data_IF_016453112618
#
_entry.id   IF_016453112618
#
_cell.length_a   1.000
_cell.length_b   1.000
_cell.length_c   1.000
_cell.angle_alpha   90.00
_cell.angle_beta   90.00
_cell.angle_gamma   90.00
#
_symmetry.space_group_name_H-M   'P 1'
#
loop_
_entity.id
_entity.type
_entity.pdbx_description
1 polymer ?
#
# COMPACT_ATOMS: atom_id res chain seq x y z
N UNK A 1 8.13 16.05 32.02
CA UNK A 1 7.45 16.10 30.68
C UNK A 1 6.23 16.49 30.06
N UNK A 2 6.42 17.81 29.54
CA UNK A 2 5.12 18.29 28.87
C UNK A 2 4.15 16.99 27.96
N UNK A 3 3.41 17.48 28.00
CA UNK A 3 2.36 16.48 27.08
C UNK A 3 2.71 16.33 25.55
N UNK A 4 3.51 17.34 25.11
CA UNK A 4 3.34 17.08 24.00
C UNK A 4 5.11 16.19 23.33
N UNK A 5 5.71 16.32 24.37
CA UNK A 5 6.89 15.47 24.51
C UNK A 5 6.45 13.84 24.75
N UNK A 6 5.46 13.58 25.49
CA UNK A 6 5.17 12.17 25.43
C UNK A 6 4.15 11.96 24.20
N UNK A 7 3.52 12.83 23.69
CA UNK A 7 2.86 12.38 22.24
C UNK A 7 3.70 11.94 21.12
N UNK A 8 4.79 13.15 20.89
CA UNK A 8 6.19 12.68 20.09
C UNK A 8 7.01 11.23 20.45
N UNK A 9 6.69 10.98 21.62
CA UNK A 9 7.96 9.68 22.39
C UNK A 9 6.95 8.39 22.10
N UNK A 10 5.74 9.06 21.97
CA UNK A 10 4.93 7.64 21.68
C UNK A 10 4.76 6.94 20.06
N UNK A 11 4.52 8.44 19.04
CA UNK A 11 4.68 8.11 17.51
C UNK A 11 6.47 7.68 17.29
N UNK A 12 7.70 8.13 17.93
CA UNK A 12 8.73 7.40 17.42
C UNK A 12 8.72 6.66 17.77
N UNK A 13 7.93 5.64 18.85
CA UNK A 13 8.11 4.33 19.54
C UNK A 13 6.94 3.47 18.65
N UNK A 14 6.29 3.98 18.04
CA UNK A 14 5.48 3.27 17.38
C UNK A 14 6.00 2.89 15.83
N UNK A 15 7.08 3.62 15.37
CA UNK A 15 7.94 3.43 14.03
C UNK A 15 8.66 3.00 14.72
N UNK A 16 9.90 2.95 15.43
CA UNK A 16 11.07 2.54 15.80
C UNK A 16 11.06 2.05 17.58
N UNK A 17 10.35 0.96 18.05
CA UNK A 17 9.95 0.13 19.51
C UNK A 17 11.21 -0.15 19.64
N UNK A 18 12.32 -0.85 18.87
CA UNK A 18 13.42 -0.79 19.46
C UNK A 18 14.76 -0.01 19.63
N UNK A 19 14.45 1.68 19.91
CA UNK A 19 15.03 2.33 20.11
C UNK A 19 15.36 2.66 21.43
N UNK A 20 16.83 2.91 21.67
CA UNK A 20 17.15 3.28 23.32
C UNK A 20 16.30 4.39 23.69
N UNK A 21 16.18 4.51 25.11
CA UNK A 21 15.54 5.54 25.82
C UNK A 21 16.43 6.86 25.51
N UNK A 22 17.74 6.55 25.63
CA UNK A 22 18.65 7.80 25.73
C UNK A 22 19.03 8.22 24.25
N UNK A 23 18.45 7.59 23.06
CA UNK A 23 18.36 8.14 22.40
C UNK A 23 17.09 8.69 21.31
N UNK A 24 15.92 7.87 22.05
CA UNK A 24 14.82 8.78 22.38
C UNK A 24 14.54 10.18 22.77
N UNK A 25 15.23 10.36 23.94
CA UNK A 25 15.37 11.54 24.57
C UNK A 25 16.25 12.71 23.77
N UNK A 26 17.28 12.44 22.81
CA UNK A 26 17.89 13.28 22.51
C UNK A 26 17.29 13.56 21.18
N UNK A 27 16.67 12.63 20.60
CA UNK A 27 15.17 12.65 19.54
C UNK A 27 14.32 13.80 20.05
N UNK A 28 14.25 13.75 21.13
CA UNK A 28 12.90 15.00 21.44
C UNK A 28 12.92 16.22 21.36
N UNK A 29 14.41 15.98 22.08
CA UNK A 29 15.14 17.46 22.58
C UNK A 29 15.43 18.53 20.67
N UNK A 30 16.04 17.55 20.02
CA UNK A 30 16.66 17.87 18.95
C UNK A 30 15.26 18.42 17.67
N UNK A 31 14.06 17.12 18.09
CA UNK A 31 12.45 17.75 17.36
C UNK A 31 11.80 19.00 17.95
N UNK A 32 12.19 19.33 19.19
CA UNK A 32 11.66 20.82 19.70
C UNK A 32 12.78 21.81 19.11
N UNK A 33 13.84 21.54 18.94
CA UNK A 33 14.78 22.60 19.19
C UNK A 33 14.56 22.93 17.68
N UNK A 34 14.09 22.09 16.66
CA UNK A 34 13.77 22.51 15.34
C UNK A 34 12.57 23.32 15.15
N UNK A 35 11.89 23.18 16.17
CA UNK A 35 10.06 24.17 16.19
C UNK A 35 9.22 23.13 16.09
N UNK A 36 9.32 21.72 16.64
CA UNK A 36 7.99 20.80 16.42
C UNK A 36 7.42 21.34 17.70
N UNK A 37 5.75 21.76 17.42
CA UNK A 37 4.98 22.64 18.52
C UNK A 37 4.26 21.31 18.57
N UNK A 38 3.73 20.44 17.68
CA UNK A 38 2.46 20.10 17.76
C UNK A 38 3.05 18.27 16.81
N UNK A 39 2.42 17.41 16.85
CA UNK A 39 2.13 16.04 16.09
C UNK A 39 2.20 16.06 14.83
N UNK A 40 1.87 17.00 14.00
CA UNK A 40 1.34 17.54 12.81
C UNK A 40 2.85 18.16 12.17
N UNK A 41 3.01 18.65 13.18
CA UNK A 41 5.15 19.23 12.45
C UNK A 41 5.85 18.12 12.23
N UNK A 42 5.73 16.89 12.71
CA UNK A 42 6.18 15.70 12.16
C UNK A 42 6.42 15.59 10.66
N UNK A 43 5.50 16.08 10.37
CA UNK A 43 5.84 15.52 8.58
C UNK A 43 6.63 17.00 8.26
N UNK A 44 6.61 17.37 8.64
CA UNK A 44 7.67 18.44 7.92
C UNK A 44 9.31 18.39 8.27
N UNK A 45 9.75 17.39 9.19
CA UNK A 45 10.98 16.91 9.70
C UNK A 45 11.56 16.09 8.46
N UNK A 46 12.81 15.91 8.22
CA UNK A 46 13.43 16.19 7.21
C UNK A 46 14.69 14.79 7.49
N UNK A 47 15.43 14.17 6.56
CA UNK A 47 16.38 12.87 7.07
C UNK A 47 17.71 13.86 8.01
N UNK A 48 18.23 14.81 7.44
CA UNK A 48 19.07 16.01 7.86
C UNK A 48 18.62 16.08 9.49
N UNK A 49 17.49 16.61 9.73
CA UNK A 49 17.14 16.98 11.05
C UNK A 49 18.13 15.32 12.04
N UNK A 50 17.17 14.23 11.58
CA UNK A 50 17.52 13.11 12.99
C UNK A 50 18.60 12.40 12.23
N UNK A 51 19.20 12.51 11.35
CA UNK A 51 20.21 11.35 10.79
C UNK A 51 21.56 11.84 11.55
N UNK A 52 21.93 12.78 12.25
CA UNK A 52 22.82 13.18 13.70
C UNK A 52 22.69 12.42 14.64
N UNK A 53 21.46 11.86 14.85
CA UNK A 53 20.74 10.43 16.10
C UNK A 53 20.58 8.94 15.32
N UNK A 54 19.82 9.26 14.62
CA UNK A 54 19.70 7.54 14.31
C UNK A 54 20.31 7.33 12.91
N UNK A 55 20.33 5.90 12.46
CA UNK A 55 21.09 5.64 11.10
C UNK A 55 20.17 5.60 10.22
N UNK A 56 20.69 5.76 8.68
CA UNK A 56 19.33 5.88 7.60
C UNK A 56 18.80 5.19 7.33
N UNK A 57 18.55 4.25 7.56
CA UNK A 57 17.23 3.09 7.52
C UNK A 57 16.45 3.61 8.74
N UNK A 58 16.41 3.80 9.94
CA UNK A 58 15.49 4.52 10.62
C UNK A 58 15.02 5.74 10.81
N UNK A 59 16.02 6.81 10.34
CA UNK A 59 14.98 7.78 9.88
C UNK A 59 14.37 7.52 8.36
N UNK A 60 14.54 6.57 7.90
CA UNK A 60 13.33 6.24 6.62
C UNK A 60 12.18 5.84 6.87
N UNK A 61 12.30 4.96 8.21
CA UNK A 61 11.28 4.28 8.79
C UNK A 61 10.54 5.28 9.76
N UNK A 62 11.12 6.15 10.37
CA UNK A 62 10.26 6.85 11.09
C UNK A 62 9.56 8.13 9.98
N UNK A 63 10.52 8.77 9.79
CA UNK A 63 9.60 9.44 8.25
C UNK A 63 8.53 9.17 7.16
N UNK A 64 8.93 7.35 7.19
CA UNK A 64 7.67 7.22 6.17
C UNK A 64 6.30 6.87 6.97
N UNK A 65 6.45 6.55 8.72
CA UNK A 65 5.53 6.82 9.58
C UNK A 65 4.95 8.07 10.03
N UNK A 66 5.76 9.13 10.27
CA UNK A 66 5.06 10.29 9.90
C UNK A 66 3.94 10.63 9.11
N UNK A 67 4.38 10.84 7.44
CA UNK A 67 4.11 10.67 6.51
C UNK A 67 2.95 10.06 6.01
N UNK A 68 2.84 9.09 6.73
CA UNK A 68 1.56 7.85 6.65
C UNK A 68 -0.01 8.55 7.35
N UNK A 69 0.50 9.25 8.11
CA UNK A 69 -0.61 9.45 8.88
C UNK A 69 -1.70 10.61 8.24
N UNK A 70 -1.54 11.17 7.15
CA UNK A 70 -2.22 12.15 5.95
C UNK A 70 -2.99 10.90 4.71
N UNK A 71 -4.48 10.77 5.35
CA UNK A 71 -4.84 10.01 4.19
C UNK A 71 -4.80 11.00 2.61
N UNK A 72 -4.14 12.00 2.84
CA UNK A 72 -4.04 12.51 1.25
C UNK A 72 -2.99 11.88 0.76
N UNK A 73 -3.51 11.34 -0.68
CA UNK A 73 -2.74 11.33 -1.95
C UNK A 73 -2.00 10.02 -1.65
N UNK A 74 -2.27 8.79 -1.03
CA UNK A 74 -1.65 7.85 -1.76
C UNK A 74 -2.00 7.56 -3.65
N UNK A 75 -1.54 8.92 -4.45
CA UNK A 75 -1.74 8.78 -5.96
C UNK A 75 -0.44 9.29 -6.53
N UNK A 76 0.68 8.70 -5.95
CA UNK A 76 1.70 9.44 -7.15
C UNK A 76 1.87 7.77 -7.57
N UNK A 77 1.62 7.13 -9.13
CA UNK A 77 1.53 6.36 -9.75
C UNK A 77 2.32 6.84 -10.51
N UNK A 78 3.60 6.06 -10.66
CA UNK A 78 4.86 5.87 -11.50
C UNK A 78 4.01 5.38 -12.99
N UNK A 79 4.02 6.76 -13.63
CA UNK A 79 3.70 5.89 -15.46
C UNK A 79 5.03 5.30 -15.83
N UNK A 80 5.23 4.22 -15.77
CA UNK A 80 5.32 3.30 -17.15
C UNK A 80 4.99 2.75 -17.71
N UNK A 81 4.94 3.29 -19.19
CA UNK A 81 4.09 3.04 -20.26
C UNK A 81 4.45 2.05 -20.51
N UNK A 82 3.49 0.31 -20.50
CA UNK A 82 3.66 -0.67 -21.58
C UNK A 82 2.68 -0.35 -21.97
N UNK A 83 2.83 -0.41 -23.27
CA UNK A 83 1.87 0.03 -24.48
C UNK A 83 1.27 -1.65 -24.88
N UNK A 84 -0.04 -1.83 -24.26
CA UNK A 84 -0.47 -3.02 -25.21
C UNK A 84 -1.87 -2.32 -25.40
N UNK A 85 -2.28 -2.52 -26.73
CA UNK A 85 -3.92 -1.91 -27.27
C UNK A 85 -4.71 -2.49 -27.20
N UNK A 86 -5.82 -1.98 -26.37
CA UNK A 86 -7.02 -3.20 -26.00
C UNK A 86 -7.61 -3.12 -27.42
N UNK A 87 -7.40 -4.79 -27.15
CA UNK A 87 -8.41 -5.76 -28.28
C UNK A 87 -8.99 -6.36 -27.75
N UNK A 88 -10.45 -5.84 -27.56
CA UNK A 88 -11.59 -6.70 -27.39
C UNK A 88 -11.64 -8.14 -26.59
N UNK A 89 -12.15 -8.29 -25.81
CA UNK A 89 -13.49 -9.23 -25.90
C UNK A 89 -14.64 -9.28 -24.30
N UNK A 90 -15.68 -8.54 -24.80
CA UNK A 90 -16.45 -9.08 -23.46
C UNK A 90 -16.93 -10.58 -23.60
N UNK A 91 -17.17 -10.88 -22.00
CA UNK A 91 -18.32 -11.85 -21.84
C UNK A 91 -19.47 -11.58 -21.26
N UNK A 92 -20.15 -11.48 -22.29
CA UNK A 92 -21.75 -11.22 -21.89
C UNK A 92 -21.64 -12.24 -20.83
N UNK A 93 -22.60 -12.64 -20.07
CA UNK A 93 -23.23 -13.44 -18.85
C UNK A 93 -24.92 -13.55 -19.20
N UNK A 94 -25.08 -14.63 -20.44
CA UNK A 94 -26.78 -14.57 -20.60
C UNK A 94 -26.59 -16.16 -20.46
N UNK A 95 -26.85 -16.58 -18.87
CA UNK A 95 -28.12 -17.57 -18.44
C UNK A 95 -28.43 -18.75 -19.27
N UNK A 96 -28.17 -19.97 -18.79
CA UNK A 96 -28.87 -20.82 -18.70
C UNK A 96 -30.57 -21.03 -19.11
N UNK A 97 -30.96 -21.33 -20.60
CA UNK A 97 -32.26 -21.73 -20.52
C UNK A 97 -32.59 -23.60 -20.31
N UNK A 98 -33.09 -23.77 -19.60
CA UNK A 98 -33.77 -25.27 -19.05
C UNK A 98 -34.30 -25.92 -20.35
N UNK A 99 -34.19 -26.92 -19.80
CA UNK A 99 -34.89 -28.31 -20.78
C UNK A 99 -34.43 -29.11 -22.05
N UNK A 100 -34.02 -30.30 -22.45
CA UNK A 100 -35.16 -31.26 -22.36
C UNK A 100 -34.47 -32.55 -22.36
N UNK A 101 -34.85 -33.65 -21.89
CA UNK A 101 -35.13 -35.18 -21.64
C UNK A 101 -34.36 -35.54 -22.82
N UNK A 102 -33.42 -36.41 -22.83
CA UNK A 102 -33.04 -37.35 -23.73
C UNK A 102 -33.96 -38.65 -24.36
N UNK A 103 -34.65 -38.49 -25.52
CA UNK A 103 -35.52 -39.65 -26.10
C UNK A 103 -34.47 -39.85 -27.17
N UNK A 104 -33.55 -41.20 -27.32
CA UNK A 104 -33.25 -41.95 -28.08
C UNK A 104 -34.61 -42.35 -28.61
N UNK A 105 -34.96 -42.32 -30.68
CA UNK A 105 -34.66 -43.90 -30.49
C UNK A 105 -34.31 -43.97 -31.94
N UNK A 106 -33.26 -45.50 -32.41
CA UNK A 106 -33.81 -46.11 -33.37
C UNK A 106 -33.26 -45.49 -34.86
N UNK A 107 -32.45 -46.49 -35.08
CA UNK A 107 -32.49 -47.18 -36.63
C UNK A 107 -31.94 -45.97 -37.71
N UNK A 108 -31.47 -46.66 -39.14
CA UNK A 108 -31.04 -47.87 -39.35
C UNK A 108 -30.49 -47.28 -41.24
N UNK A 109 -29.55 -48.63 -41.35
CA UNK A 109 -29.39 -48.36 -42.96
C UNK A 109 -28.83 -47.19 -43.98
N UNK A 110 -27.20 -47.82 -43.84
CA UNK A 110 -26.80 -47.93 -45.59
C UNK A 110 -26.11 -47.51 -46.39
N UNK A 111 -24.96 -47.53 -47.22
CA UNK A 111 -24.68 -47.32 -48.22
C UNK A 111 -24.88 -46.53 -49.32
N UNK A 112 -23.38 -45.80 -49.58
CA UNK A 112 -23.03 -45.80 -50.60
C UNK A 112 -21.24 -45.08 -51.00
N UNK A 113 -20.36 -46.33 -51.06
CA UNK A 113 -20.17 -47.03 -52.37
C UNK A 113 -18.90 -45.76 -52.97
N UNK A 114 -17.73 -46.41 -53.51
CA UNK A 114 -16.46 -45.92 -53.99
C UNK A 114 -16.92 -44.77 -55.74
N UNK A 115 -16.17 -43.96 -55.36
CA UNK A 115 -14.89 -43.67 -57.01
C UNK A 115 -13.39 -43.29 -56.43
#
# INVERSE_FOLDING_TARGET
MSSLEEQIRGDVLQALPSLPTETLTLLLEKLISCGVESKEDLQYVREEDISELLRPIQCRKILSAWKAREPHSRQSSPVIELLIPKLTNKPHSIQHPKKFHIQHPKTSHVLHHLA
#
